data_IF_028394676744
#
_entry.id   IF_028394676744
#
_cell.length_a   1.000
_cell.length_b   1.000
_cell.length_c   1.000
_cell.angle_alpha   90.00
_cell.angle_beta   90.00
_cell.angle_gamma   90.00
#
_symmetry.space_group_name_H-M   'P 1'
#
loop_
_entity.id
_entity.type
_entity.pdbx_description
1 polymer ?
#
# COMPACT_ATOMS: atom_id res chain seq x y z
N UNK A 1 -12.65 -1.12 30.39
CA UNK A 1 -13.28 -2.40 30.47
C UNK A 1 -13.26 -2.07 32.13
N UNK A 2 -14.06 -2.67 33.04
CA UNK A 2 -14.49 -3.05 34.12
C UNK A 2 -12.92 -3.82 35.13
N UNK A 3 -12.52 -4.82 33.70
CA UNK A 3 -11.46 -5.86 33.96
C UNK A 3 -10.06 -4.79 34.57
N UNK A 4 -10.16 -3.75 33.46
CA UNK A 4 -8.97 -2.92 33.84
C UNK A 4 -8.77 -2.00 34.80
N UNK A 5 -10.03 -1.50 35.37
CA UNK A 5 -10.39 -1.38 36.57
C UNK A 5 -9.81 -1.67 38.05
N UNK A 6 -10.37 -3.31 38.02
CA UNK A 6 -10.30 -3.99 39.15
C UNK A 6 -8.82 -4.40 38.88
N UNK A 7 -8.28 -4.53 37.85
CA UNK A 7 -6.80 -4.52 38.13
C UNK A 7 -5.78 -3.73 38.40
N UNK A 8 -6.14 -2.41 38.16
CA UNK A 8 -5.51 -1.40 38.31
C UNK A 8 -5.66 -0.85 39.65
N UNK A 9 -6.82 -1.57 40.26
CA UNK A 9 -7.33 -1.11 42.14
C UNK A 9 -6.42 -2.34 42.79
N UNK A 10 -6.40 -3.20 42.40
CA UNK A 10 -5.59 -4.39 42.78
C UNK A 10 -3.96 -4.54 42.64
N UNK A 11 -3.98 -2.98 42.55
CA UNK A 11 -2.22 -3.19 41.77
C UNK A 11 -0.95 -3.77 41.43
N UNK A 12 -1.84 -5.39 40.30
CA UNK A 12 -1.34 -5.71 39.48
C UNK A 12 -1.24 -4.99 38.40
N UNK A 13 -1.70 -3.98 37.82
CA UNK A 13 -1.49 -3.75 36.43
C UNK A 13 -1.20 -1.76 36.77
N UNK A 14 -0.06 -1.25 36.23
CA UNK A 14 0.19 0.32 36.19
C UNK A 14 -0.44 0.78 34.87
N UNK A 15 -1.39 1.98 34.86
CA UNK A 15 -1.51 2.43 33.92
C UNK A 15 -0.25 2.85 33.00
N UNK A 16 -0.39 2.16 31.98
CA UNK A 16 0.88 2.76 30.87
C UNK A 16 0.73 4.01 30.29
N UNK A 17 1.29 5.25 31.11
CA UNK A 17 1.64 6.61 30.30
C UNK A 17 1.73 6.76 28.84
N UNK A 18 2.32 5.81 28.34
CA UNK A 18 2.33 5.64 26.84
C UNK A 18 1.32 4.73 26.16
N UNK A 19 0.32 3.82 26.55
CA UNK A 19 -0.88 4.42 26.38
C UNK A 19 -1.87 5.27 26.20
N UNK A 20 -1.52 6.20 25.19
CA UNK A 20 -2.96 7.16 25.30
C UNK A 20 -3.98 6.44 24.24
N UNK A 21 -4.86 6.75 25.12
CA UNK A 21 -6.63 6.10 24.26
C UNK A 21 -6.02 6.84 22.72
N UNK A 22 -6.06 5.63 22.25
CA UNK A 22 -6.36 6.10 20.79
C UNK A 22 -7.32 7.41 20.33
N UNK A 23 -6.68 8.46 19.57
CA UNK A 23 -8.11 9.08 19.65
C UNK A 23 -8.65 8.59 18.47
N UNK A 24 -9.79 8.55 18.01
CA UNK A 24 -10.33 7.77 17.05
C UNK A 24 -9.91 8.90 16.20
N UNK A 25 -8.81 8.21 15.22
CA UNK A 25 -8.62 9.28 13.79
C UNK A 25 -9.73 9.13 12.93
N UNK A 26 -10.37 10.19 13.08
CA UNK A 26 -11.03 10.21 11.97
C UNK A 26 -10.63 9.75 10.23
N UNK A 27 -11.49 8.56 10.16
CA UNK A 27 -10.78 7.61 8.53
C UNK A 27 -11.25 8.84 7.65
N UNK A 28 -9.89 9.24 7.19
CA UNK A 28 -9.48 9.84 5.57
C UNK A 28 -10.11 8.97 5.10
N UNK A 29 -10.77 8.88 4.19
CA UNK A 29 -11.24 8.38 2.79
C UNK A 29 -12.09 9.16 2.12
N UNK A 30 -11.64 9.21 0.38
CA UNK A 30 -12.61 9.90 0.04
C UNK A 30 -14.31 9.27 0.03
N UNK A 31 -15.16 10.34 -0.72
CA UNK A 31 -16.38 9.52 -0.79
C UNK A 31 -16.69 9.34 -2.06
N UNK A 32 -15.92 9.15 -2.59
CA UNK A 32 -16.31 8.59 -4.30
C UNK A 32 -15.30 8.09 -4.81
N UNK A 33 -15.44 6.97 -5.71
CA UNK A 33 -14.54 6.44 -6.85
C UNK A 33 -13.80 7.18 -7.41
N UNK A 34 -12.12 6.75 -7.34
CA UNK A 34 -11.70 7.39 -8.88
C UNK A 34 -11.51 9.32 -8.27
N UNK A 35 -11.62 9.49 -6.93
CA UNK A 35 -11.05 10.24 -6.44
C UNK A 35 -9.99 10.30 -5.90
N UNK A 36 -9.22 9.48 -5.14
CA UNK A 36 -7.92 8.92 -5.35
C UNK A 36 -7.40 7.50 -4.92
N UNK A 37 -6.47 7.55 -5.81
CA UNK A 37 -6.10 5.51 -5.56
C UNK A 37 -4.51 5.67 -4.98
N UNK A 38 -4.62 4.72 -4.30
CA UNK A 38 -3.19 4.65 -3.55
C UNK A 38 -2.34 3.70 -4.20
N UNK A 39 -1.00 3.67 -4.44
CA UNK A 39 0.47 2.70 -5.10
C UNK A 39 1.08 2.94 -3.95
N UNK A 40 1.15 1.28 -3.59
CA UNK A 40 2.37 1.27 -2.92
C UNK A 40 3.41 -0.47 -2.93
N UNK A 41 4.42 -0.04 -2.47
CA UNK A 41 5.56 -1.05 -3.39
C UNK A 41 5.66 -1.87 -2.05
N UNK A 42 5.77 -3.37 -1.99
CA UNK A 42 6.73 -3.96 -0.94
C UNK A 42 7.14 -4.94 -1.49
N UNK A 43 8.30 -5.73 -0.75
CA UNK A 43 9.41 -6.71 -1.11
C UNK A 43 8.48 -8.07 -0.32
N UNK A 44 8.96 -8.99 -1.32
CA UNK A 44 8.31 -10.15 -0.62
C UNK A 44 8.80 -11.22 -1.39
N UNK A 45 9.35 -12.10 -0.35
CA UNK A 45 10.28 -13.50 -0.48
C UNK A 45 9.68 -14.94 -1.29
N UNK A 46 9.89 -14.96 -2.42
CA UNK A 46 9.43 -16.76 -2.93
C UNK A 46 9.86 -17.65 -2.15
N UNK A 47 9.19 -18.70 -2.39
CA UNK A 47 9.12 -20.01 -1.11
C UNK A 47 10.25 -21.17 -2.03
N UNK A 48 10.84 -20.40 -2.70
CA UNK A 48 12.52 -20.97 -3.49
C UNK A 48 13.53 -21.21 -2.24
N UNK A 49 14.58 -21.89 -3.16
CA UNK A 49 15.20 -22.33 -2.60
C UNK A 49 16.65 -21.18 -3.87
N UNK A 50 16.97 -19.73 -3.37
CA UNK A 50 17.16 -18.99 -1.99
C UNK A 50 16.62 -18.15 -1.70
N UNK A 51 15.05 -18.24 -1.54
CA UNK A 51 13.89 -17.05 -1.09
C UNK A 51 14.56 -15.75 -2.11
N UNK A 52 14.36 -16.02 -3.11
CA UNK A 52 14.35 -14.93 -4.17
C UNK A 52 13.56 -14.01 -3.84
N UNK A 53 13.88 -12.34 -3.25
CA UNK A 53 13.46 -11.04 -3.28
C UNK A 53 12.67 -10.61 -4.74
N UNK A 54 11.36 -10.61 -4.77
CA UNK A 54 10.33 -9.55 -5.66
C UNK A 54 10.09 -8.48 -5.12
N UNK A 55 9.06 -7.56 -5.86
CA UNK A 55 8.42 -6.65 -5.68
C UNK A 55 7.21 -6.34 -5.62
N UNK A 56 6.31 -6.34 -5.33
CA UNK A 56 4.77 -6.62 -5.63
C UNK A 56 4.31 -5.00 -4.96
N UNK A 57 4.29 -4.56 -6.20
CA UNK A 57 2.83 -2.95 -6.31
C UNK A 57 1.56 -3.22 -6.01
N UNK A 58 1.05 -2.66 -5.09
CA UNK A 58 -0.58 -2.62 -5.31
C UNK A 58 -0.99 -1.52 -5.38
N UNK A 59 -2.07 -1.22 -6.31
CA UNK A 59 -3.09 -0.40 -6.58
C UNK A 59 -4.37 -0.70 -5.84
N UNK A 60 -4.81 0.17 -5.32
CA UNK A 60 -6.33 0.23 -4.25
C UNK A 60 -6.79 1.49 -4.65
N UNK A 61 -8.38 1.53 -4.77
CA UNK A 61 -9.29 2.51 -4.81
C UNK A 61 -9.38 2.99 -3.57
N UNK A 62 -9.51 4.29 -3.26
CA UNK A 62 -9.48 4.72 -1.43
C UNK A 62 -11.26 5.00 -0.78
N UNK A 63 -11.45 4.92 -1.98
CA UNK A 63 -13.39 5.10 -0.83
C UNK A 63 -13.96 3.58 -1.16
N UNK A 64 -13.88 3.15 -2.89
CA UNK A 64 -14.29 1.42 -2.59
C UNK A 64 -13.35 0.35 -1.55
N UNK A 65 -12.21 0.49 -1.85
CA UNK A 65 -10.87 -0.14 -1.01
C UNK A 65 -10.81 -1.34 -2.26
N UNK A 66 -11.29 -0.97 -3.55
CA UNK A 66 -11.12 -1.89 -4.08
C UNK A 66 -9.75 -2.46 -4.69
N UNK A 67 -8.85 -3.49 -5.20
CA UNK A 67 -7.61 -4.05 -5.71
C UNK A 67 -7.93 -3.53 -7.45
N UNK A 68 -7.36 -2.16 -7.90
CA UNK A 68 -7.48 -2.22 -9.23
C UNK A 68 -6.44 -2.97 -9.84
N UNK A 69 -4.80 -3.27 -9.32
CA UNK A 69 -4.10 -4.01 -9.64
C UNK A 69 -2.99 -4.05 -8.62
N UNK A 70 -2.77 -5.51 -8.93
CA UNK A 70 -1.35 -6.10 -8.68
C UNK A 70 -0.44 -6.31 -9.07
N UNK A 71 0.79 -5.92 -9.15
CA UNK A 71 1.52 -6.82 -9.83
C UNK A 71 3.16 -6.90 -9.25
N UNK A 72 3.97 -8.06 -9.54
CA UNK A 72 4.77 -8.78 -8.84
C UNK A 72 6.26 -8.01 -10.25
N UNK A 73 7.29 -8.17 -9.47
CA UNK A 73 8.56 -7.85 -10.50
C UNK A 73 9.45 -8.38 -9.69
N UNK A 74 10.47 -8.89 -10.71
CA UNK A 74 12.15 -9.29 -10.50
C UNK A 74 13.15 -8.30 -10.17
N UNK A 75 12.62 -7.11 -10.48
CA UNK A 75 13.82 -6.08 -10.09
C UNK A 75 13.19 -5.49 -8.46
N UNK A 76 14.21 -4.73 -7.71
CA UNK A 76 13.85 -4.20 -6.69
C UNK A 76 13.13 -3.24 -6.91
N UNK A 77 12.52 -1.90 -5.97
CA UNK A 77 11.31 -1.33 -6.19
C UNK A 77 12.10 -0.17 -7.55
N UNK A 78 11.45 0.47 -7.91
CA UNK A 78 11.80 1.06 -8.89
C UNK A 78 10.19 2.25 -9.79
N UNK A 79 10.70 3.39 -10.13
CA UNK A 79 9.37 4.21 -10.50
C UNK A 79 8.85 3.39 -12.24
N UNK A 80 9.70 2.37 -12.96
CA UNK A 80 8.86 2.56 -14.05
C UNK A 80 8.52 1.12 -13.81
N UNK A 81 8.35 -0.07 -12.95
CA UNK A 81 7.45 -1.20 -12.72
C UNK A 81 5.51 -0.26 -12.09
N UNK A 82 6.35 0.31 -11.43
CA UNK A 82 5.08 1.37 -10.61
C UNK A 82 4.54 1.92 -11.49
N UNK A 83 5.10 2.61 -12.84
CA UNK A 83 4.09 3.37 -13.66
C UNK A 83 3.32 1.72 -14.59
N UNK A 84 3.92 1.11 -14.77
CA UNK A 84 3.54 -0.14 -15.35
C UNK A 84 1.98 -0.44 -14.61
N UNK A 85 2.37 -1.00 -13.56
CA UNK A 85 1.43 -1.45 -12.86
C UNK A 85 0.20 -0.17 -12.90
N UNK A 86 0.46 1.21 -12.98
CA UNK A 86 -0.93 2.07 -13.01
C UNK A 86 -1.16 2.24 -14.23
N UNK A 87 -0.52 2.43 -15.26
CA UNK A 87 -1.12 2.31 -16.47
C UNK A 87 -1.84 1.30 -17.04
N UNK A 88 -1.93 -0.16 -16.92
CA UNK A 88 -2.37 -1.10 -16.80
C UNK A 88 -3.71 -1.04 -16.19
N UNK A 89 -3.82 -0.54 -15.08
CA UNK A 89 -5.05 -0.33 -14.50
C UNK A 89 -6.30 1.31 -15.01
N UNK A 90 -5.34 1.97 -15.39
CA UNK A 90 -5.88 2.77 -16.08
C UNK A 90 -6.67 2.72 -17.40
N UNK A 91 -5.93 2.00 -18.10
CA UNK A 91 -6.32 1.08 -19.80
C UNK A 91 -7.65 0.65 -19.18
N UNK A 92 -7.72 -0.29 -17.85
CA UNK A 92 -9.30 -1.47 -17.38
C UNK A 92 -9.97 -0.12 -16.57
N UNK A 93 -9.94 0.57 -16.53
CA UNK A 93 -10.56 1.51 -15.04
C UNK A 93 -11.13 2.79 -15.09
N UNK A 94 -10.08 3.65 -16.20
CA UNK A 94 -10.05 4.67 -16.49
C UNK A 94 -9.04 5.79 -15.72
N UNK A 95 -8.87 7.08 -15.38
CA UNK A 95 -8.01 7.51 -14.21
C UNK A 95 -8.45 7.97 -13.24
N UNK A 96 -7.66 7.83 -11.98
CA UNK A 96 -7.95 8.92 -11.02
C UNK A 96 -7.72 10.42 -11.16
N UNK A 97 -8.45 11.01 -10.22
CA UNK A 97 -8.22 12.26 -10.14
C UNK A 97 -7.01 12.83 -9.16
N UNK A 98 -6.23 11.60 -8.08
CA UNK A 98 -5.47 11.70 -7.65
C UNK A 98 -4.67 10.40 -6.94
N UNK A 99 -3.50 10.37 -7.18
CA UNK A 99 -2.38 9.01 -6.86
C UNK A 99 -1.63 9.61 -5.38
N UNK A 100 -2.06 8.70 -4.31
CA UNK A 100 -1.06 8.67 -3.26
C UNK A 100 -0.06 8.04 -3.37
N UNK A 101 1.38 8.36 -3.39
CA UNK A 101 2.37 6.62 -3.08
C UNK A 101 2.90 7.30 -1.83
N UNK A 102 3.72 6.12 -1.27
CA UNK A 102 5.25 7.18 -0.51
C UNK A 102 6.03 7.85 -0.93
N UNK A 103 6.70 7.86 0.36
CA UNK A 103 7.85 8.63 0.06
C UNK A 103 9.04 8.70 -0.72
N UNK A 104 8.89 7.44 -0.90
CA UNK A 104 9.94 6.53 -1.69
C UNK A 104 10.76 7.29 -2.78
N UNK A 105 11.58 7.42 -3.43
CA UNK A 105 12.38 8.09 -3.84
C UNK A 105 12.26 7.64 -5.64
N UNK A 106 11.94 6.81 -5.71
CA UNK A 106 10.64 6.19 -6.88
C UNK A 106 9.58 7.17 -7.22
N UNK A 107 8.74 7.31 -6.14
CA UNK A 107 7.46 7.97 -7.23
C UNK A 107 7.48 9.74 -6.52
N UNK A 108 8.36 10.56 -5.56
CA UNK A 108 8.29 11.84 -5.38
C UNK A 108 9.65 12.36 -5.10
N UNK A 109 9.94 13.28 -5.97
CA UNK A 109 11.51 13.78 -5.50
C UNK A 109 11.75 15.56 -5.59
N UNK A 110 10.06 16.02 -5.51
CA UNK A 110 9.98 17.77 -5.25
C UNK A 110 10.85 17.69 -4.20
N UNK A 111 11.06 17.25 -3.01
CA UNK A 111 11.45 17.77 -1.81
C UNK A 111 13.16 17.99 -2.50
N UNK A 112 13.73 17.47 -3.45
CA UNK A 112 14.98 17.87 -4.27
C UNK A 112 14.93 18.92 -5.15
N UNK A 113 13.91 19.62 -5.31
CA UNK A 113 13.48 20.79 -6.31
C UNK A 113 13.59 20.30 -8.03
N UNK A 114 13.52 18.57 -7.82
CA UNK A 114 12.85 18.53 -9.17
C UNK A 114 11.76 17.06 -9.32
N UNK A 115 10.77 17.52 -10.42
CA UNK A 115 9.81 16.39 -10.65
C UNK A 115 10.52 15.23 -10.99
N UNK A 116 10.16 13.89 -10.32
CA UNK A 116 10.57 12.63 -10.86
C UNK A 116 9.73 12.26 -12.29
N UNK A 117 10.72 11.41 -12.73
CA UNK A 117 10.17 11.08 -14.16
C UNK A 117 8.52 10.13 -13.66
N UNK A 118 8.08 10.03 -12.68
CA UNK A 118 6.81 9.15 -12.32
C UNK A 118 6.03 10.48 -11.92
N UNK A 119 6.48 11.76 -11.59
CA UNK A 119 5.66 12.70 -11.28
C UNK A 119 5.05 13.54 -12.52
N UNK A 120 6.31 13.66 -13.58
CA UNK A 120 6.34 14.05 -14.94
C UNK A 120 5.34 13.30 -15.72
N UNK A 121 5.54 12.32 -15.46
CA UNK A 121 4.15 10.93 -16.29
C UNK A 121 2.49 11.12 -15.88
N UNK A 122 2.92 11.30 -14.68
CA UNK A 122 1.21 11.71 -14.22
C UNK A 122 0.55 12.97 -14.44
N UNK A 123 1.64 13.59 -14.44
CA UNK A 123 1.09 15.21 -14.47
C UNK A 123 0.51 15.46 -16.21
N UNK A 124 1.49 14.86 -17.13
CA UNK A 124 0.85 14.44 -18.52
C UNK A 124 -0.36 13.41 -18.88
N UNK A 125 -0.66 12.60 -17.59
CA UNK A 125 -1.98 12.14 -17.94
C UNK A 125 -3.29 12.90 -17.05
N UNK A 126 -2.59 14.31 -16.53
CA UNK A 126 -3.80 14.83 -15.63
C UNK A 126 -4.15 14.30 -14.46
N UNK A 127 -3.46 13.49 -13.51
CA UNK A 127 -3.44 12.86 -12.13
C UNK A 127 -2.82 13.99 -11.11
N UNK A 128 -3.18 13.95 -10.27
CA UNK A 128 -2.86 14.83 -9.25
C UNK A 128 -1.64 14.24 -8.19
N UNK A 129 -0.41 14.18 -8.35
CA UNK A 129 0.91 13.21 -7.59
C UNK A 129 0.69 13.85 -5.62
N UNK A 130 0.31 13.09 -5.27
CA UNK A 130 0.05 12.94 -3.54
C UNK A 130 1.27 12.03 -3.15
N UNK A 131 2.29 13.05 -2.27
CA UNK A 131 2.94 12.61 -1.49
C UNK A 131 2.45 11.72 -0.10
N UNK A 132 2.73 11.12 0.96
CA UNK A 132 2.45 10.44 1.61
C UNK A 132 2.83 11.22 3.11
N UNK A 133 2.42 12.04 3.60
CA UNK A 133 3.02 12.55 5.14
C UNK A 133 2.68 12.60 6.37
N UNK A 134 2.26 11.18 6.33
CA UNK A 134 1.94 10.78 7.84
C UNK A 134 1.85 9.41 7.87
N UNK A 135 1.92 8.95 9.56
CA UNK A 135 1.75 7.81 9.80
C UNK A 135 0.21 7.22 9.85
N UNK A 136 -0.56 8.04 9.56
CA UNK A 136 -2.22 7.63 9.23
C UNK A 136 -2.75 7.21 7.72
N UNK A 137 -1.63 7.52 6.60
CA UNK A 137 -1.49 7.21 5.20
C UNK A 137 -0.72 5.13 5.25
N UNK A 138 -0.11 5.00 6.00
CA UNK A 138 0.55 4.16 6.14
C UNK A 138 0.40 2.82 6.99
N UNK A 139 -0.90 3.18 7.72
CA UNK A 139 -1.08 2.31 8.88
C UNK A 139 -2.58 1.13 8.06
N UNK A 140 -2.61 1.96 7.08
CA UNK A 140 -4.31 1.23 5.91
C UNK A 140 -3.35 0.08 5.33
N UNK A 141 -2.05 0.60 4.74
CA UNK A 141 -1.45 -0.13 3.72
C UNK A 141 -0.89 -1.22 4.39
N UNK A 142 -0.32 -0.93 5.03
CA UNK A 142 0.24 -2.28 6.05
C UNK A 142 -1.00 -3.15 6.72
N UNK A 143 -1.80 -2.84 6.30
CA UNK A 143 -2.92 -3.49 7.12
C UNK A 143 -3.26 -4.94 5.51
N UNK A 144 -3.71 -3.78 4.60
CA UNK A 144 -3.52 -4.70 3.12
C UNK A 144 -2.67 -5.58 2.64
N UNK A 145 -1.27 -4.72 3.19
CA UNK A 145 -0.04 -5.82 2.64
C UNK A 145 -0.05 -7.22 3.84
N UNK A 146 -0.46 -7.15 4.95
CA UNK A 146 -0.23 -7.87 5.40
C UNK A 146 -1.55 -9.67 5.15
N UNK A 147 -2.28 -8.63 4.95
CA UNK A 147 -4.08 -9.97 4.16
C UNK A 147 -3.10 -10.31 2.85
N UNK A 148 -2.60 -9.63 1.64
CA UNK A 148 -2.20 -9.76 0.55
C UNK A 148 -0.62 -10.60 0.60
N UNK A 149 -0.18 -10.61 2.12
CA UNK A 149 1.14 -12.00 2.01
C UNK A 149 0.94 -13.16 2.95
N UNK A 150 -0.12 -12.99 3.96
CA UNK A 150 -0.83 -13.95 4.15
C UNK A 150 -1.45 -15.00 3.28
N UNK A 151 -2.24 -14.23 2.63
CA UNK A 151 -3.26 -14.71 1.27
C UNK A 151 -1.58 -15.88 -0.06
N UNK A 152 -1.12 -15.43 0.14
CA UNK A 152 0.40 -15.63 -0.93
C UNK A 152 1.11 -16.60 0.22
N UNK A 153 1.64 -16.36 0.83
CA UNK A 153 2.37 -17.61 1.91
C UNK A 153 1.51 -19.25 2.29
N UNK A 154 0.32 -18.77 2.43
CA UNK A 154 -0.62 -19.52 2.85
C UNK A 154 -0.63 -20.54 1.32
N UNK A 155 0.24 -20.39 0.19
CA UNK A 155 0.15 -20.66 -1.30
C UNK A 155 1.53 -21.22 -1.84
N UNK A 156 2.23 -20.75 -0.59
CA UNK A 156 3.74 -20.82 -1.17
C UNK A 156 4.39 -20.80 -2.44
N UNK A 157 4.41 -19.90 -2.77
CA UNK A 157 4.81 -19.11 -4.81
C UNK A 157 6.63 -19.14 -4.27
N UNK A 158 6.41 -20.44 -5.76
CA UNK A 158 8.04 -20.68 -5.91
C UNK A 158 8.53 -19.32 -7.05
N UNK A 159 7.64 -19.23 -7.87
CA UNK A 159 8.22 -18.03 -8.96
C UNK A 159 7.32 -16.96 -9.13
N UNK A 160 8.02 -16.26 -9.98
CA UNK A 160 7.43 -14.73 -10.40
C UNK A 160 6.38 -14.97 -10.73
N UNK A 161 5.84 -15.88 -11.73
CA UNK A 161 4.54 -16.08 -12.52
C UNK A 161 3.15 -16.83 -11.92
N UNK A 162 3.73 -17.71 -10.58
CA UNK A 162 2.98 -18.27 -10.11
C UNK A 162 2.44 -17.11 -8.84
N UNK A 163 3.06 -16.19 -8.20
CA UNK A 163 2.55 -14.92 -7.40
C UNK A 163 1.72 -14.04 -8.38
N UNK A 164 2.27 -13.46 -9.65
CA UNK A 164 1.05 -12.60 -10.84
C UNK A 164 -0.40 -13.83 -10.89
N UNK A 165 -0.17 -14.92 -10.86
CA UNK A 165 -1.31 -15.87 -10.96
C UNK A 165 -2.42 -15.79 -9.48
N UNK A 166 -1.82 -15.80 -8.19
CA UNK A 166 -2.14 -15.66 -7.13
C UNK A 166 -2.52 -14.50 -6.74
N UNK A 167 -1.82 -13.27 -7.83
CA UNK A 167 -2.65 -11.85 -7.25
C UNK A 167 -3.74 -11.62 -7.83
N UNK A 168 -3.83 -11.77 -9.55
CA UNK A 168 -4.88 -11.87 -10.29
C UNK A 168 -6.46 -12.65 -10.08
N UNK A 169 -6.19 -13.71 -8.52
CA UNK A 169 -6.96 -14.57 -8.28
C UNK A 169 -7.71 -14.24 -6.92
N UNK A 170 -6.47 -13.05 -6.39
CA UNK A 170 -7.01 -11.97 -4.95
C UNK A 170 -8.19 -10.96 -4.94
N UNK A 171 -7.68 -10.84 -6.40
CA UNK A 171 -8.88 -9.72 -7.06
C UNK A 171 -9.88 -10.11 -7.16
N UNK A 172 -10.35 -11.35 -7.14
CA UNK A 172 -11.81 -12.11 -7.69
C UNK A 172 -12.66 -12.00 -6.66
#
# INVERSE_FOLDING_TARGET
>A
STIALWLHEAGVAEANARKRPRKSYKRWARDKVDELWQLDGFVYRLFDTPHTQITIYQLVDDASRFDLGSQAFAAKENGFDARTTLAAAIETYGRPQELLTDNGEAFATYHRGRLSDTERWLAAQGIWSIAGFGPQTQGKDERSHQTMTKFLDARQPTTLQHVQQLLDDYRE
#
